data_IF_207849112281
#
_entry.id   IF_207849112281
#
_cell.length_a   1.000
_cell.length_b   1.000
_cell.length_c   1.000
_cell.angle_alpha   90.00
_cell.angle_beta   90.00
_cell.angle_gamma   90.00
#
_symmetry.space_group_name_H-M   'P 1'
#
loop_
_entity.id
_entity.type
_entity.pdbx_description
1 polymer ?
#
# COMPACT_ATOMS: atom_id res chain seq x y z
N UNK A 1 4.22 6.62 6.80
CA UNK A 1 3.99 7.45 5.83
C UNK A 1 3.72 6.80 4.57
N UNK A 2 2.63 6.90 3.65
CA UNK A 2 2.36 6.07 2.90
C UNK A 2 3.51 7.16 1.11
N UNK A 3 4.00 6.23 0.12
CA UNK A 3 4.18 6.89 -1.29
C UNK A 3 3.06 7.92 -1.30
N UNK A 4 2.32 7.54 -1.68
CA UNK A 4 0.44 8.71 -1.49
C UNK A 4 0.76 9.57 -0.68
N UNK A 5 1.22 9.28 0.81
CA UNK A 5 1.01 10.59 1.56
C UNK A 5 2.41 11.80 1.27
N UNK A 6 3.17 10.90 0.55
CA UNK A 6 4.56 12.09 0.30
C UNK A 6 3.95 12.87 -0.79
N UNK A 7 3.31 11.78 -2.08
CA UNK A 7 2.92 12.60 -2.91
C UNK A 7 1.75 13.80 -2.71
N UNK A 8 0.98 13.27 -2.17
CA UNK A 8 -0.50 14.15 -1.70
C UNK A 8 0.13 15.65 -0.87
N UNK A 9 1.24 15.27 0.32
CA UNK A 9 2.08 16.75 0.66
C UNK A 9 3.00 17.45 -0.45
N UNK A 10 3.51 16.65 -1.30
CA UNK A 10 4.12 17.14 -2.19
C UNK A 10 3.18 18.05 -3.23
N UNK A 11 2.15 17.78 -4.11
CA UNK A 11 1.29 17.96 -4.86
C UNK A 11 0.46 19.65 -3.89
N UNK A 12 0.00 19.37 -2.89
CA UNK A 12 -0.28 20.71 -2.09
C UNK A 12 0.28 21.30 -1.43
N UNK A 13 1.51 21.28 -1.20
CA UNK A 13 2.69 22.41 -0.74
C UNK A 13 4.10 22.20 -1.51
N UNK A 14 4.02 22.00 -2.91
CA UNK A 14 4.97 22.16 -3.58
C UNK A 14 6.36 22.77 -3.29
N UNK A 15 6.16 24.56 -2.78
CA UNK A 15 6.84 25.32 -2.44
C UNK A 15 7.75 24.75 -1.02
N UNK A 16 6.94 24.21 -0.38
CA UNK A 16 7.71 23.92 1.16
C UNK A 16 8.93 22.40 0.48
N UNK A 17 8.96 22.24 -0.54
CA UNK A 17 9.60 21.41 -0.99
C UNK A 17 10.71 21.24 -2.44
N UNK A 18 10.07 22.31 -3.22
CA UNK A 18 10.90 23.30 -4.40
C UNK A 18 10.98 24.57 -4.13
N UNK A 19 12.01 25.19 -3.53
CA UNK A 19 11.48 26.64 -2.82
C UNK A 19 11.82 27.22 -4.10
N UNK A 20 11.16 28.28 -4.54
CA UNK A 20 11.19 29.33 -5.52
C UNK A 20 11.41 28.32 -6.83
N UNK A 21 10.80 27.49 -6.83
CA UNK A 21 10.81 26.69 -8.48
C UNK A 21 9.05 27.62 -9.31
N UNK A 22 8.33 27.65 -8.07
CA UNK A 22 7.35 28.28 -8.90
C UNK A 22 6.45 27.26 -9.46
N UNK A 23 6.51 26.10 -8.81
CA UNK A 23 5.67 24.82 -9.71
C UNK A 23 3.67 25.01 -9.59
N UNK A 24 3.39 24.88 -10.65
CA UNK A 24 1.70 24.40 -10.83
C UNK A 24 1.67 23.60 -10.82
N UNK A 25 0.56 22.75 -9.92
CA UNK A 25 0.18 21.34 -10.55
C UNK A 25 -0.68 21.20 -11.99
N UNK A 26 -0.56 20.49 -12.67
CA UNK A 26 -1.03 20.19 -13.76
C UNK A 26 -1.68 18.89 -13.47
N UNK A 27 -1.37 17.69 -12.94
CA UNK A 27 -2.62 16.53 -12.78
C UNK A 27 -1.17 16.01 -11.45
N UNK A 28 -2.51 14.83 -10.52
CA UNK A 28 -1.54 14.21 -9.39
C UNK A 28 -2.24 12.86 -10.35
N UNK A 29 -1.78 11.35 -9.89
CA UNK A 29 -1.80 10.73 -10.39
C UNK A 29 -2.52 10.26 -11.71
N UNK A 30 -1.95 11.31 -13.00
CA UNK A 30 -2.25 11.16 -14.49
C UNK A 30 -2.14 10.01 -15.03
N UNK A 31 -3.01 9.30 -15.87
CA UNK A 31 -2.88 8.52 -17.21
C UNK A 31 -2.48 8.76 -18.35
N UNK A 32 -1.49 8.30 -18.62
CA UNK A 32 -0.79 8.24 -19.90
C UNK A 32 -0.25 7.11 -20.49
N UNK A 33 -1.13 6.65 -21.90
CA UNK A 33 -1.23 5.34 -22.65
C UNK A 33 -0.08 4.37 -21.51
N UNK A 34 -1.75 4.14 -20.46
CA UNK A 34 -1.79 3.40 -19.68
C UNK A 34 -0.82 3.00 -18.69
N UNK A 35 0.23 4.33 -18.61
CA UNK A 35 1.11 4.14 -17.10
C UNK A 35 0.62 5.63 -16.62
N UNK A 36 0.88 5.68 -15.48
CA UNK A 36 0.12 6.79 -14.46
C UNK A 36 1.44 7.31 -13.68
N UNK A 37 1.24 8.72 -14.36
CA UNK A 37 2.46 9.67 -13.59
C UNK A 37 2.10 9.91 -12.28
N UNK A 38 2.79 9.68 -11.36
CA UNK A 38 2.42 10.32 -9.86
C UNK A 38 2.01 11.69 -9.57
N UNK A 39 3.21 13.01 -10.27
CA UNK A 39 2.72 14.14 -10.37
C UNK A 39 3.13 14.72 -11.50
N UNK A 40 2.53 15.72 -12.36
CA UNK A 40 2.91 16.69 -13.01
C UNK A 40 2.63 17.94 -12.77
N UNK A 41 4.01 19.02 -12.58
CA UNK A 41 4.00 19.79 -12.60
C UNK A 41 4.34 20.85 -13.74
N UNK A 42 4.12 21.95 -13.84
CA UNK A 42 3.97 23.06 -14.79
C UNK A 42 5.46 24.13 -13.83
N UNK A 43 6.61 24.59 -14.49
CA UNK A 43 7.35 25.48 -13.47
C UNK A 43 7.69 26.72 -14.54
N UNK A 44 7.67 28.19 -13.89
CA UNK A 44 7.73 29.26 -14.59
C UNK A 44 8.04 29.74 -15.46
N UNK A 45 9.19 28.58 -16.00
CA UNK A 45 9.26 28.55 -17.67
C UNK A 45 8.53 27.92 -18.71
N UNK A 46 7.16 27.56 -17.93
CA UNK A 46 6.18 26.78 -18.59
C UNK A 46 6.86 25.30 -18.89
N UNK A 47 7.77 24.48 -19.07
CA UNK A 47 8.17 23.37 -18.36
C UNK A 47 7.69 22.69 -18.12
N UNK A 48 7.28 21.55 -18.24
CA UNK A 48 6.72 20.02 -18.09
C UNK A 48 7.76 19.46 -16.80
N UNK A 49 7.05 18.88 -15.49
CA UNK A 49 8.14 18.52 -14.72
C UNK A 49 7.34 17.44 -13.87
N UNK A 50 8.17 16.24 -14.62
CA UNK A 50 7.97 14.78 -14.00
C UNK A 50 8.10 14.59 -12.75
N UNK A 51 7.16 14.44 -11.69
CA UNK A 51 7.66 14.17 -10.11
C UNK A 51 7.43 12.84 -9.47
N UNK A 52 8.37 11.72 -9.45
CA UNK A 52 7.87 10.43 -9.39
C UNK A 52 8.58 10.23 -7.71
N UNK A 53 7.55 10.11 -7.04
CA UNK A 53 8.10 9.52 -5.38
C UNK A 53 7.95 8.22 -5.19
N UNK A 54 9.04 7.98 -4.21
CA UNK A 54 9.54 6.66 -3.50
C UNK A 54 9.39 6.76 -2.62
N UNK A 55 8.42 5.77 -1.97
CA UNK A 55 8.97 5.67 -0.43
C UNK A 55 10.15 5.10 -0.07
N UNK A 56 10.67 5.52 0.95
CA UNK A 56 11.64 4.66 1.83
C UNK A 56 13.23 4.69 0.70
N UNK A 57 14.29 3.68 0.75
CA UNK A 57 15.68 3.79 -0.14
C UNK A 57 15.25 3.98 -1.87
N UNK A 58 15.51 5.14 -2.33
CA UNK A 58 15.15 4.74 -3.98
C UNK A 58 15.99 3.37 -4.45
N UNK A 59 14.62 3.00 -4.99
CA UNK A 59 14.72 1.57 -6.14
C UNK A 59 15.78 1.83 -7.07
N UNK A 60 16.45 0.66 -7.84
CA UNK A 60 17.71 0.41 -8.81
C UNK A 60 16.91 0.82 -9.79
N UNK A 61 15.69 0.68 -10.41
CA UNK A 61 14.45 0.79 -11.45
C UNK A 61 14.10 1.83 -11.48
N UNK A 62 13.61 3.54 -10.52
CA UNK A 62 12.89 4.38 -10.63
C UNK A 62 13.27 5.03 -12.10
N UNK A 63 14.61 5.26 -12.06
CA UNK A 63 15.39 6.20 -13.44
C UNK A 63 14.41 6.11 -14.53
N UNK A 64 14.19 4.36 -14.92
CA UNK A 64 13.47 3.89 -16.05
C UNK A 64 11.94 4.32 -15.99
N UNK A 65 11.36 5.01 -14.34
CA UNK A 65 9.89 5.09 -15.00
C UNK A 65 9.85 6.21 -15.49
N UNK A 66 10.51 7.18 -14.99
CA UNK A 66 10.52 8.30 -14.71
C UNK A 66 11.20 8.92 -16.30
N UNK A 67 12.03 8.19 -16.95
CA UNK A 67 12.29 8.02 -18.29
C UNK A 67 11.36 7.49 -19.27
N UNK A 68 10.76 6.53 -19.41
CA UNK A 68 9.50 6.09 -19.81
C UNK A 68 8.19 6.93 -20.16
N UNK A 69 8.15 7.73 -18.77
CA UNK A 69 6.93 9.18 -18.79
C UNK A 69 7.56 10.08 -19.94
N UNK A 70 9.07 10.30 -19.32
CA UNK A 70 8.93 11.71 -20.49
C UNK A 70 9.19 11.31 -22.16
N UNK A 71 9.60 9.99 -22.33
CA UNK A 71 9.63 9.50 -23.87
C UNK A 71 8.00 9.55 -23.74
N UNK A 72 7.04 9.67 -23.26
CA UNK A 72 5.43 9.63 -23.72
C UNK A 72 5.28 11.13 -24.00
N UNK A 73 5.37 11.62 -22.90
CA UNK A 73 5.05 12.93 -22.83
C UNK A 73 5.91 13.67 -24.32
N UNK A 74 6.92 13.37 -24.48
CA UNK A 74 7.81 14.17 -25.52
C UNK A 74 6.60 13.18 -26.65
N UNK A 75 6.91 12.32 -27.16
CA UNK A 75 6.34 11.87 -28.17
C UNK A 75 5.22 12.36 -28.72
N UNK A 76 4.34 12.84 -27.41
CA UNK A 76 2.59 13.75 -27.90
C UNK A 76 3.13 14.94 -28.02
N UNK A 77 4.20 16.09 -27.85
CA UNK A 77 4.15 17.00 -28.03
C UNK A 77 6.15 17.64 -27.67
N UNK A 78 6.68 16.97 -29.08
CA UNK A 78 7.91 16.80 -29.08
C UNK A 78 8.69 18.08 -28.28
N UNK A 79 8.19 19.61 -28.58
CA UNK A 79 8.94 20.95 -28.70
C UNK A 79 8.57 21.31 -27.41
N UNK A 80 7.76 20.75 -26.65
CA UNK A 80 7.68 21.14 -24.90
C UNK A 80 8.80 20.65 -24.03
N UNK A 81 9.74 21.34 -23.29
CA UNK A 81 10.23 21.26 -22.34
C UNK A 81 9.58 20.14 -21.61
N UNK A 82 10.44 19.22 -20.60
CA UNK A 82 9.92 18.92 -20.01
C UNK A 82 11.41 17.96 -18.98
N UNK A 83 11.30 18.32 -17.83
CA UNK A 83 12.29 17.82 -16.66
C UNK A 83 11.77 16.67 -15.72
N UNK A 84 12.63 15.61 -15.35
CA UNK A 84 12.42 15.11 -14.63
C UNK A 84 12.90 14.75 -13.36
N UNK A 85 11.77 14.76 -12.17
CA UNK A 85 12.67 14.91 -10.83
C UNK A 85 12.54 13.48 -9.76
N UNK A 86 13.03 12.77 -8.93
CA UNK A 86 13.15 11.60 -8.38
C UNK A 86 12.90 12.34 -6.88
N UNK A 87 11.63 11.82 -5.92
CA UNK A 87 11.30 11.98 -4.79
C UNK A 87 11.48 10.59 -3.88
N UNK A 88 12.83 10.73 -2.45
CA UNK A 88 12.80 9.64 -1.99
C UNK A 88 13.35 9.51 -0.58
N UNK A 89 12.11 8.79 0.09
CA UNK A 89 12.80 9.47 1.65
C UNK A 89 14.72 9.16 2.06
N UNK A 90 15.37 8.37 1.27
CA UNK A 90 16.66 8.39 0.75
C UNK A 90 17.13 8.22 -0.59
N UNK A 91 18.27 8.66 -0.71
CA UNK A 91 18.79 8.81 -2.37
C UNK A 91 20.42 8.68 -1.85
N UNK A 92 20.58 7.00 -1.95
CA UNK A 92 22.14 6.92 -1.79
C UNK A 92 23.37 7.58 -3.10
N UNK A 93 24.07 8.18 -2.83
CA UNK A 93 24.79 8.73 -2.87
C UNK A 93 25.63 8.45 -4.62
N UNK A 94 25.60 7.42 -4.51
CA UNK A 94 26.16 6.67 -6.15
C UNK A 94 24.93 6.97 -7.18
N UNK A 95 23.69 6.29 -6.69
CA UNK A 95 22.50 6.94 -7.36
C UNK A 95 22.09 8.49 -7.76
N UNK A 96 22.04 8.84 -6.68
CA UNK A 96 22.07 10.16 -6.95
C UNK A 96 23.14 11.01 -7.94
N UNK A 97 24.49 10.55 -7.61
CA UNK A 97 25.56 11.12 -9.06
C UNK A 97 24.99 10.88 -10.13
N UNK A 98 25.06 9.25 -10.70
CA UNK A 98 24.58 8.72 -11.54
C UNK A 98 22.65 9.53 -12.58
N UNK A 99 21.91 9.64 -10.93
CA UNK A 99 20.85 10.48 -11.92
C UNK A 99 20.90 11.82 -12.53
N UNK A 100 21.69 12.60 -11.49
CA UNK A 100 21.82 13.88 -12.15
C UNK A 100 22.50 14.09 -12.95
N UNK A 101 23.24 13.10 -13.31
CA UNK A 101 24.23 13.56 -14.32
C UNK A 101 23.56 12.83 -15.88
N UNK A 102 22.34 11.99 -15.78
CA UNK A 102 21.58 11.72 -17.16
C UNK A 102 20.44 13.09 -17.35
N UNK A 103 20.21 14.20 -16.14
CA UNK A 103 19.66 14.97 -16.03
C UNK A 103 17.95 14.89 -15.66
N UNK A 104 18.52 14.19 -14.12
CA UNK A 104 17.17 13.30 -13.21
C UNK A 104 17.40 14.02 -11.65
N UNK A 105 16.73 15.34 -11.82
CA UNK A 105 16.85 15.93 -9.92
C UNK A 105 16.42 14.90 -9.10
N UNK A 106 17.34 14.57 -8.38
CA UNK A 106 16.91 13.90 -7.27
C UNK A 106 16.79 14.56 -5.94
N UNK A 107 15.45 14.35 -5.14
CA UNK A 107 14.81 15.33 -4.17
C UNK A 107 15.15 14.52 -3.22
N UNK A 108 15.83 14.37 -1.90
CA UNK A 108 15.66 13.67 -0.41
C UNK A 108 14.77 14.24 0.27
N UNK A 109 13.29 13.78 1.04
CA UNK A 109 12.46 13.84 1.53
C UNK A 109 12.43 12.78 2.90
N UNK A 110 13.12 12.62 3.38
CA UNK A 110 13.59 12.80 5.27
C UNK A 110 12.39 12.15 5.79
N UNK A 111 12.32 11.24 6.44
CA UNK A 111 11.12 10.67 7.42
C UNK A 111 10.89 12.09 8.18
N UNK A 112 11.61 13.10 8.86
CA UNK A 112 11.37 13.99 9.87
C UNK A 112 11.24 15.26 9.03
N UNK A 113 11.46 15.71 7.76
CA UNK A 113 11.07 16.89 7.11
C UNK A 113 9.38 16.50 6.58
N UNK A 114 9.08 15.41 6.18
CA UNK A 114 7.57 15.04 5.60
C UNK A 114 6.56 14.45 7.33
N UNK A 115 7.48 14.58 8.42
CA UNK A 115 6.34 14.24 9.47
C UNK A 115 6.04 15.67 10.02
N UNK A 116 6.96 16.64 9.69
CA UNK A 116 6.82 18.13 10.05
C UNK A 116 6.49 18.47 9.38
N UNK A 117 6.24 18.51 7.72
CA UNK A 117 5.37 19.12 6.84
C UNK A 117 3.72 18.40 7.35
N UNK A 118 3.55 17.45 7.27
CA UNK A 118 2.59 16.93 8.03
C UNK A 118 1.81 17.55 8.84
N UNK A 119 2.47 17.94 10.02
CA UNK A 119 1.99 18.53 11.51
C UNK A 119 1.77 19.82 10.98
N UNK A 120 2.55 21.15 10.51
CA UNK A 120 2.41 21.80 10.00
C UNK A 120 1.36 22.10 9.10
N UNK A 121 0.45 21.34 8.60
CA UNK A 121 -0.19 21.56 7.80
C UNK A 121 -1.45 20.40 7.88
N UNK A 122 -1.67 20.38 9.26
CA UNK A 122 -2.57 18.90 9.91
C UNK A 122 -2.97 18.16 8.87
N UNK A 123 -1.80 17.72 8.29
CA UNK A 123 -2.04 16.13 7.10
C UNK A 123 -2.36 15.21 8.29
N UNK A 124 -3.97 14.31 7.94
CA UNK A 124 -3.82 13.65 8.60
C UNK A 124 -3.30 12.29 7.55
N UNK A 125 -2.41 11.58 8.19
CA UNK A 125 -2.00 10.33 7.12
C UNK A 125 -3.52 9.35 6.96
N UNK A 126 -3.16 8.81 5.86
CA UNK A 126 -3.87 8.03 5.29
C UNK A 126 -4.73 6.75 6.06
N UNK A 127 -3.64 6.41 6.56
CA UNK A 127 -3.88 5.17 8.07
C UNK A 127 -4.46 5.39 9.32
N UNK A 128 -4.29 7.07 9.77
CA UNK A 128 -4.50 7.59 10.90
C UNK A 128 -5.92 8.43 10.81
N UNK A 129 -6.24 8.20 9.39
CA UNK A 129 -7.99 8.43 9.26
C UNK A 129 -8.86 7.75 9.86
N UNK A 130 -10.22 8.12 10.84
CA UNK A 130 -10.66 7.02 11.17
C UNK A 130 -11.61 6.32 9.88
N UNK A 131 -11.42 4.59 10.18
CA UNK A 131 -11.60 3.54 9.38
C UNK A 131 -12.82 4.30 8.54
N UNK A 132 -13.21 4.84 7.45
CA UNK A 132 -14.38 4.96 6.46
C UNK A 132 -15.86 4.15 7.02
N UNK A 133 -16.45 5.46 7.70
CA UNK A 133 -18.08 4.30 8.90
C UNK A 133 -18.80 3.71 7.83
N UNK A 134 -19.05 2.47 8.41
CA UNK A 134 -20.06 1.91 8.27
C UNK A 134 -20.34 1.44 9.56
N UNK A 135 -21.79 0.88 9.88
CA UNK A 135 -21.90 1.42 11.40
C UNK A 135 -21.82 -0.28 11.93
N UNK A 136 -20.74 -0.33 13.11
CA UNK A 136 -20.24 -1.21 13.41
C UNK A 136 -21.61 -2.08 14.13
N UNK A 137 -21.72 -3.89 13.22
CA UNK A 137 -22.73 -4.72 13.86
C UNK A 137 -22.53 -4.49 16.07
N UNK A 138 -23.65 -4.08 16.48
CA UNK A 138 -23.94 -4.10 17.85
C UNK A 138 -23.24 -5.14 18.49
N UNK A 139 -22.41 -4.88 19.28
CA UNK A 139 -21.94 -6.09 20.54
C UNK A 139 -23.44 -7.03 20.90
N UNK A 140 -22.99 -8.24 20.34
CA UNK A 140 -23.86 -9.20 20.77
C UNK A 140 -22.40 -9.72 22.14
N UNK A 141 -22.62 -9.73 23.43
CA UNK A 141 -22.23 -9.99 24.45
C UNK A 141 -22.38 -11.82 24.38
N UNK A 142 -21.11 -11.81 24.37
CA UNK A 142 -20.75 -13.93 25.02
C UNK A 142 -20.57 -13.64 25.69
N UNK A 143 -21.44 -14.93 26.85
CA UNK A 143 -20.70 -15.09 27.79
C UNK A 143 -19.63 -16.08 28.76
N UNK A 144 -18.70 -15.95 29.14
CA UNK A 144 -17.65 -16.45 29.63
C UNK A 144 -18.32 -18.18 29.93
N UNK A 145 -18.03 -19.25 29.31
CA UNK A 145 -17.88 -20.66 29.69
C UNK A 145 -16.39 -21.35 29.54
N UNK A 146 -15.85 -21.27 30.47
CA UNK A 146 -14.43 -22.19 30.49
C UNK A 146 -14.68 -23.40 29.87
N UNK A 147 -14.20 -23.90 29.04
CA UNK A 147 -14.02 -25.05 28.12
C UNK A 147 -12.32 -25.55 28.11
N UNK A 148 -11.88 -26.04 29.36
CA UNK A 148 -10.63 -26.93 29.29
C UNK A 148 -10.55 -28.04 27.56
N UNK A 149 -9.93 -27.48 26.81
CA UNK A 149 -9.69 -28.12 25.88
C UNK A 149 -8.74 -27.87 24.65
N UNK A 150 -7.92 -28.36 24.15
CA UNK A 150 -6.64 -27.87 23.62
C UNK A 150 -7.28 -26.45 22.30
N UNK A 151 -6.96 -25.27 22.95
CA UNK A 151 -7.66 -23.73 21.93
C UNK A 151 -6.52 -23.96 21.00
N UNK A 152 -5.86 -24.60 20.56
CA UNK A 152 -4.96 -24.21 19.50
C UNK A 152 -5.17 -24.73 17.68
N UNK A 153 -6.01 -25.54 17.76
CA UNK A 153 -7.04 -25.94 16.45
C UNK A 153 -7.73 -25.06 16.00
N UNK A 154 -8.76 -24.28 16.61
CA UNK A 154 -10.09 -23.54 16.07
C UNK A 154 -9.25 -22.37 15.32
N UNK A 155 -8.66 -22.40 14.22
CA UNK A 155 -8.50 -21.32 13.59
C UNK A 155 -9.25 -19.95 13.00
N UNK A 156 -9.38 -18.87 13.84
CA UNK A 156 -10.60 -17.60 13.32
C UNK A 156 -9.87 -16.80 12.85
N UNK A 157 -8.60 -16.87 12.60
CA UNK A 157 -7.86 -15.81 12.35
C UNK A 157 -6.53 -16.54 11.46
N UNK A 158 -6.92 -15.99 9.97
CA UNK A 158 -5.78 -15.87 8.79
C UNK A 158 -5.23 -14.69 8.39
N UNK A 159 -3.64 -15.12 7.78
CA UNK A 159 -3.10 -14.36 7.35
C UNK A 159 -3.08 -14.57 5.63
N UNK A 160 -3.50 -13.28 5.11
CA UNK A 160 -3.88 -13.01 3.67
C UNK A 160 -2.46 -12.75 2.74
N UNK A 161 -2.50 -13.26 1.72
CA UNK A 161 -0.39 -12.58 1.49
C UNK A 161 -1.55 -11.97 0.23
N UNK A 162 -0.84 -10.80 -0.25
CA UNK A 162 -0.85 -9.81 -1.50
C UNK A 162 0.65 -9.76 -1.88
N UNK A 163 0.76 -10.11 -3.17
CA UNK A 163 2.22 -9.49 -4.13
C UNK A 163 2.11 -8.57 -4.52
N UNK A 164 2.61 -7.34 -3.83
CA UNK A 164 2.99 -5.75 -4.67
C UNK A 164 3.35 -5.79 -6.09
N UNK A 165 4.26 -6.99 -6.57
CA UNK A 165 4.13 -7.09 -8.37
C UNK A 165 2.93 -7.50 -9.07
N UNK A 166 1.96 -7.73 -8.75
CA UNK A 166 0.33 -8.34 -9.10
C UNK A 166 -0.28 -7.06 -8.50
N UNK A 167 -0.66 -6.93 -7.19
CA UNK A 167 -1.65 -6.32 -6.63
C UNK A 167 -0.47 -5.29 -5.88
N UNK A 168 -1.48 -4.19 -6.06
CA UNK A 168 -0.81 -3.18 -4.96
C UNK A 168 -1.35 -2.52 -3.89
N UNK A 169 -1.46 -3.34 -3.11
CA UNK A 169 -2.05 -3.15 -1.98
C UNK A 169 -1.96 -2.09 -1.15
N UNK A 170 -0.83 -1.44 -1.72
CA UNK A 170 -1.05 -0.39 0.05
C UNK A 170 -1.84 0.97 -0.67
N UNK A 171 -1.81 1.24 -2.25
CA UNK A 171 -2.61 1.86 -2.66
C UNK A 171 -4.07 1.52 -2.52
N UNK A 172 -4.07 0.22 -2.51
CA UNK A 172 -5.41 -0.46 -2.97
C UNK A 172 -6.22 0.07 -1.10
N UNK A 173 -5.64 -0.39 -0.06
CA UNK A 173 -5.97 0.07 1.14
C UNK A 173 -5.94 1.71 1.44
N UNK A 174 -5.55 2.51 0.63
CA UNK A 174 -5.28 3.70 0.64
C UNK A 174 -6.54 4.68 -0.03
N UNK A 175 -7.31 3.72 -0.68
CA UNK A 175 -8.47 4.26 -1.69
C UNK A 175 -9.86 4.75 -1.19
N UNK A 176 -10.34 6.08 -1.01
CA UNK A 176 -11.23 6.36 -0.92
C UNK A 176 -12.23 6.07 -1.31
N UNK A 177 -12.18 5.39 -2.87
CA UNK A 177 -13.24 4.55 -3.46
C UNK A 177 -13.61 3.19 -2.98
N UNK A 178 -12.24 2.58 -2.34
CA UNK A 178 -12.28 0.83 -1.93
C UNK A 178 -13.13 1.36 -0.24
N UNK A 179 -13.16 2.73 0.08
CA UNK A 179 -13.57 2.98 1.69
C UNK A 179 -12.99 1.37 2.13
N UNK A 180 -14.23 0.47 3.51
CA UNK A 180 -13.40 -0.51 3.91
C UNK A 180 -13.84 -1.85 3.13
N UNK A 181 -14.53 -1.95 2.53
CA UNK A 181 -14.76 -2.78 1.72
C UNK A 181 -13.83 -3.77 0.51
N UNK A 182 -13.76 -4.64 0.92
CA UNK A 182 -12.54 -5.99 0.04
C UNK A 182 -13.30 -7.09 -0.40
N UNK A 183 -12.94 -6.76 -1.27
CA UNK A 183 -12.47 -8.95 -1.72
C UNK A 183 -11.39 -9.51 -2.03
N UNK A 184 -11.15 -10.67 -1.32
CA UNK A 184 -10.11 -11.27 -1.23
C UNK A 184 -10.08 -12.23 -1.48
N UNK A 185 -9.05 -13.10 -2.37
CA UNK A 185 -9.00 -14.66 -3.02
C UNK A 185 -8.97 -15.26 -1.90
N UNK A 186 -9.30 -16.93 -2.07
CA UNK A 186 -9.38 -17.48 -1.14
C UNK A 186 -9.06 -18.98 -2.08
N UNK A 187 -7.82 -19.22 -2.33
CA UNK A 187 -6.87 -20.44 -2.97
C UNK A 187 -6.96 -21.15 -2.12
N UNK A 188 -6.60 -21.58 -0.35
CA UNK A 188 -6.76 -22.35 0.36
C UNK A 188 -7.15 -22.75 1.41
N UNK A 189 -7.53 -23.47 2.31
CA UNK A 189 -8.39 -23.67 3.58
C UNK A 189 -9.89 -23.26 3.04
N UNK A 190 -10.41 -23.01 1.84
CA UNK A 190 -11.96 -23.33 1.73
C UNK A 190 -12.81 -23.67 2.54
N UNK A 191 -12.83 -24.89 3.22
CA UNK A 191 -13.69 -25.07 4.04
C UNK A 191 -13.36 -25.13 5.52
N UNK A 192 -12.34 -23.75 6.01
CA UNK A 192 -11.81 -23.40 6.89
C UNK A 192 -12.45 -22.04 6.89
N UNK A 193 -12.05 -21.30 6.06
CA UNK A 193 -12.17 -19.74 5.69
C UNK A 193 -14.17 -19.93 6.28
N UNK A 194 -14.25 -18.56 7.34
CA UNK A 194 -15.97 -19.04 7.62
C UNK A 194 -16.01 -17.05 7.82
N UNK A 195 -17.13 -17.12 7.23
CA UNK A 195 -17.88 -15.46 8.24
C UNK A 195 -17.78 -15.35 9.63
N UNK A 196 -17.16 -14.33 9.83
CA UNK A 196 -17.21 -14.23 11.16
C UNK A 196 -15.52 -13.92 11.91
N UNK A 197 -14.51 -14.54 10.97
CA UNK A 197 -13.30 -15.16 10.87
C UNK A 197 -12.74 -13.70 10.52
N UNK A 198 -11.44 -13.26 11.67
CA UNK A 198 -10.59 -12.42 10.97
C UNK A 198 -9.28 -12.62 10.26
N UNK A 199 -9.42 -11.20 9.42
CA UNK A 199 -7.73 -11.21 8.13
C UNK A 199 -6.94 -10.32 8.52
N UNK A 200 -6.06 -10.67 8.22
CA UNK A 200 -4.76 -10.10 8.80
C UNK A 200 -4.27 -10.30 7.23
N UNK A 201 -4.07 -8.98 6.77
CA UNK A 201 -3.29 -8.55 4.89
C UNK A 201 -2.01 -8.70 5.27
N UNK A 202 -1.31 -9.69 4.45
CA UNK A 202 0.25 -9.61 3.88
C UNK A 202 0.93 -9.20 3.36
N UNK A 203 1.62 -8.07 3.08
CA UNK A 203 2.55 -7.95 1.72
C UNK A 203 3.50 -9.32 2.12
N UNK A 204 4.01 -9.56 0.36
CA UNK A 204 5.19 -10.21 0.53
C UNK A 204 6.15 -9.70 -0.18
N UNK A 205 7.73 -9.73 -0.04
CA UNK A 205 8.66 -8.97 -0.55
C UNK A 205 9.32 -8.19 0.50
N UNK A 206 10.11 -7.14 0.36
CA UNK A 206 11.46 -6.52 0.94
C UNK A 206 10.22 -5.81 2.10
N UNK A 207 9.77 -5.60 2.16
CA UNK A 207 8.55 -4.90 3.05
C UNK A 207 7.62 -5.70 3.34
N UNK A 208 7.74 -7.40 3.84
CA UNK A 208 6.93 -7.87 4.09
C UNK A 208 6.37 -8.08 5.88
N UNK A 209 5.18 -7.86 6.06
CA UNK A 209 4.51 -7.83 7.06
C UNK A 209 2.96 -7.63 7.30
N UNK A 210 2.61 -7.74 8.33
CA UNK A 210 1.04 -6.86 8.69
C UNK A 210 0.71 -5.96 8.04
N UNK A 211 -0.26 -5.13 6.88
CA UNK A 211 -0.64 -3.88 6.55
C UNK A 211 -2.28 -3.58 7.19
N UNK A 212 -2.61 -4.61 7.25
CA UNK A 212 -4.78 -4.43 7.83
C UNK A 212 -5.11 -5.31 8.30
N UNK A 213 -5.85 -5.11 9.89
CA UNK A 213 -6.44 -6.12 10.22
C UNK A 213 -7.96 -5.73 9.58
N UNK A 214 -9.00 -7.04 9.32
CA UNK A 214 -10.03 -6.97 9.11
C UNK A 214 -10.97 -8.25 9.11
N UNK A 215 -12.61 -8.17 9.36
CA UNK A 215 -13.11 -9.33 9.36
C UNK A 215 -13.66 -9.69 8.14
N UNK A 216 -13.68 -11.16 8.03
CA UNK A 216 -14.46 -11.84 6.75
C UNK A 216 -15.95 -11.76 7.20
N UNK A 217 -16.47 -10.83 6.03
CA UNK A 217 -18.28 -10.84 5.97
C UNK A 217 -18.94 -11.50 5.24
N UNK A 218 -18.54 -12.87 4.97
CA UNK A 218 -19.51 -13.77 3.95
C UNK A 218 -17.96 -15.44 3.55
N UNK A 219 -19.27 -16.26 3.85
CA UNK A 219 -18.86 -17.64 2.93
C UNK A 219 -17.87 -17.70 1.85
N UNK A 220 -16.74 -18.44 2.04
CA UNK A 220 -16.06 -18.98 0.49
C UNK A 220 -16.90 -18.42 -0.88
N UNK A 221 -16.94 -17.81 -1.45
CA UNK A 221 -18.00 -18.13 -2.82
C UNK A 221 -17.32 -17.42 -4.14
N UNK A 222 -17.98 -18.10 -5.56
CA UNK A 222 -17.57 -17.31 -6.83
C UNK A 222 -18.06 -16.10 -6.76
N UNK A 223 -17.01 -15.07 -6.75
CA UNK A 223 -17.81 -13.62 -6.83
C UNK A 223 -16.42 -12.60 -7.82
N UNK A 224 -16.80 -11.67 -8.24
CA UNK A 224 -15.73 -10.97 -8.52
C UNK A 224 -14.84 -9.76 -7.83
N UNK A 225 -13.88 -9.43 -8.48
CA UNK A 225 -13.12 -8.40 -7.71
C UNK A 225 -14.23 -7.38 -7.48
N UNK A 226 -13.54 -6.85 -6.13
CA UNK A 226 -14.28 -5.42 -5.46
C UNK A 226 -14.02 -4.32 -7.04
N UNK A 227 -15.37 -3.55 -7.73
CA UNK A 227 -15.26 -3.21 -8.78
C UNK A 227 -14.06 -1.90 -8.83
N UNK A 228 -14.14 -0.79 -7.51
CA UNK A 228 -13.20 -0.47 -7.13
C UNK A 228 -11.65 -0.47 -6.88
N UNK A 229 -11.18 -1.89 -6.67
CA UNK A 229 -10.23 -2.58 -6.90
C UNK A 229 -9.44 -3.00 -7.69
N UNK A 230 -10.06 -3.23 -8.50
CA UNK A 230 -9.70 -3.61 -10.44
C UNK A 230 -8.15 -3.07 -10.91
N UNK A 231 -8.35 -1.73 -10.64
CA UNK A 231 -7.21 -0.32 -10.90
C UNK A 231 -6.28 -1.00 -10.62
N UNK A 232 -5.82 -1.64 -9.30
CA UNK A 232 -4.84 -1.87 -8.77
C UNK A 232 -4.06 -3.20 -8.77
N UNK A 233 -4.44 -4.30 -9.66
CA UNK A 233 -3.91 -5.74 -10.77
C UNK A 233 -3.29 -4.48 -11.46
N UNK A 234 -2.08 -5.01 -11.79
CA UNK A 234 -1.03 -5.13 -12.67
C UNK A 234 -0.78 -5.61 -14.09
N UNK A 235 -1.87 -6.51 -14.08
CA UNK A 235 -2.31 -7.64 -15.39
C UNK A 235 -3.68 -7.61 -15.42
N UNK A 236 -4.20 -7.19 -16.96
CA UNK A 236 -5.75 -6.87 -16.84
C UNK A 236 -6.16 -8.70 -17.22
N UNK A 237 -5.32 -9.21 -17.66
CA UNK A 237 -5.39 -11.00 -17.60
C UNK A 237 -5.62 -12.11 -15.83
N UNK A 238 -5.62 -11.05 -15.06
CA UNK A 238 -6.00 -11.57 -14.27
C UNK A 238 -7.53 -12.28 -13.71
N UNK A 239 -8.01 -13.29 -13.99
CA UNK A 239 -9.72 -13.68 -13.74
C UNK A 239 -9.74 -13.10 -12.56
N UNK A 240 -11.00 -11.72 -13.02
CA UNK A 240 -11.38 -10.80 -11.52
C UNK A 240 -12.34 -11.87 -11.09
N UNK A 241 -13.08 -13.38 -11.62
CA UNK A 241 -13.96 -14.23 -11.08
C UNK A 241 -13.01 -14.79 -10.56
N UNK A 242 -13.31 -15.77 -9.14
CA UNK A 242 -12.50 -16.38 -8.67
C UNK A 242 -13.37 -16.63 -6.96
N UNK A 243 -12.95 -17.59 -5.93
CA UNK A 243 -13.78 -17.68 -4.95
C UNK A 243 -12.97 -17.06 -4.03
N UNK A 244 -13.83 -16.37 -3.48
CA UNK A 244 -13.37 -14.79 -2.71
C UNK A 244 -14.73 -14.52 -1.46
N UNK A 245 -13.56 -14.07 -0.49
CA UNK A 245 -15.22 -13.80 0.76
C UNK A 245 -14.86 -12.27 0.31
N UNK A 246 -15.92 -11.91 1.14
CA UNK A 246 -15.88 -10.15 0.96
C UNK A 246 -15.43 -9.85 2.61
N UNK A 247 -14.64 -8.94 2.36
CA UNK A 247 -14.52 -8.35 4.10
C UNK A 247 -14.23 -7.19 4.08
N UNK A 248 -14.72 -6.40 5.27
CA UNK A 248 -14.11 -5.39 6.18
C UNK A 248 -13.04 -5.05 6.61
N UNK A 249 -12.45 -3.67 6.35
CA UNK A 249 -11.22 -3.30 7.08
C UNK A 249 -11.91 -2.70 8.36
N UNK A 250 -10.71 -3.30 9.31
CA UNK A 250 -11.16 -2.79 10.69
C UNK A 250 -9.72 -1.70 11.31
N UNK A 251 -8.89 -2.13 10.45
CA UNK A 251 -7.81 -1.39 11.30
C UNK A 251 -6.44 -1.69 10.14
N UNK A 252 -6.29 0.11 9.40
CA UNK A 252 -4.94 0.12 8.71
C UNK A 252 -3.37 0.11 9.27
N UNK A 253 -2.61 -0.42 9.06
CA UNK A 253 -1.29 -0.34 9.47
C UNK A 253 -0.84 -0.21 8.68
N UNK A 254 -0.55 0.90 7.43
CA UNK A 254 0.01 1.12 6.74
C UNK A 254 1.17 2.08 6.99
N UNK A 255 1.16 2.89 7.34
CA UNK A 255 2.48 3.51 8.29
C UNK A 255 3.05 2.74 9.38
N UNK A 256 2.38 1.97 10.17
CA UNK A 256 3.11 1.32 10.98
C UNK A 256 2.35 -0.33 10.99
N UNK A 257 3.36 -0.92 9.61
CA UNK A 257 3.24 -2.14 9.18
C UNK A 257 3.97 -3.08 10.73
N UNK A 258 3.20 -4.09 11.18
CA UNK A 258 3.88 -5.18 11.69
C UNK A 258 4.62 -6.16 10.70
N UNK A 259 6.65 -5.50 10.63
CA UNK A 259 6.83 -5.97 9.79
C UNK A 259 7.23 -7.51 9.98
N UNK A 260 7.26 -8.43 9.10
CA UNK A 260 8.73 -9.71 9.29
C UNK A 260 9.55 -9.37 9.95
N UNK A 261 10.65 -8.45 10.22
CA UNK A 261 11.44 -8.47 10.87
C UNK A 261 11.04 -7.76 12.16
N UNK A 262 10.27 -7.79 12.75
CA UNK A 262 10.36 -7.24 13.91
C UNK A 262 9.41 -8.60 14.13
N UNK A 263 8.24 -9.25 13.79
CA UNK A 263 7.81 -10.52 14.10
C UNK A 263 8.58 -11.29 14.60
N UNK A 264 9.80 -11.75 13.65
CA UNK A 264 10.66 -12.78 14.19
C UNK A 264 11.28 -12.81 15.35
N UNK A 265 11.77 -11.56 15.66
CA UNK A 265 11.84 -11.04 16.97
C UNK A 265 11.54 -11.27 18.01
N UNK A 266 10.02 -11.57 17.91
CA UNK A 266 9.04 -11.60 19.35
C UNK A 266 8.88 -13.72 19.24
N UNK A 267 9.21 -13.94 20.67
CA UNK A 267 9.21 -15.34 21.02
C UNK A 267 7.33 -15.74 20.90
N UNK A 268 7.52 -16.69 20.16
CA UNK A 268 6.25 -17.12 20.33
C UNK A 268 5.35 -16.89 19.03
N UNK A 269 6.21 -16.25 18.12
CA UNK A 269 6.09 -15.99 16.44
C UNK A 269 6.63 -16.64 15.65
N UNK A 270 7.73 -17.00 16.14
CA UNK A 270 9.08 -17.38 15.04
C UNK A 270 7.82 -19.22 14.22
N UNK A 271 6.92 -19.12 14.92
CA UNK A 271 5.79 -20.20 14.36
C UNK A 271 5.12 -20.02 13.41
N UNK A 272 5.13 -18.90 13.10
CA UNK A 272 3.61 -18.79 11.97
C UNK A 272 3.80 -18.95 10.83
N UNK A 273 3.15 -19.89 9.98
CA UNK A 273 2.96 -20.54 9.30
C UNK A 273 3.34 -19.93 7.78
N UNK A 274 2.77 -18.92 7.24
CA UNK A 274 3.53 -17.99 6.84
C UNK A 274 5.21 -18.05 6.75
N UNK A 275 5.93 -18.31 7.45
CA UNK A 275 7.17 -17.75 7.54
C UNK A 275 7.89 -18.78 7.71
N UNK A 276 7.62 -20.17 7.21
CA UNK A 276 7.72 -21.56 7.39
C UNK A 276 7.58 -22.16 5.88
N UNK A 277 6.52 -21.63 5.61
CA UNK A 277 5.77 -21.83 4.12
C UNK A 277 5.24 -21.09 3.43
N UNK A 278 5.96 -19.84 2.76
CA UNK A 278 5.82 -18.98 1.92
C UNK A 278 5.03 -19.29 0.97
N UNK A 279 5.02 -20.29 -0.03
CA UNK A 279 4.61 -20.46 -1.32
C UNK A 279 2.96 -20.41 -1.48
N UNK A 280 2.32 -20.21 0.17
CA UNK A 280 0.67 -20.20 -0.32
C UNK A 280 0.10 -18.66 -0.26
N UNK A 281 -1.27 -18.64 0.09
CA UNK A 281 -1.91 -17.40 0.17
C UNK A 281 -2.87 -17.16 0.91
N UNK A 282 -3.49 -17.88 1.52
CA UNK A 282 -4.08 -17.83 2.86
C UNK A 282 -3.64 -18.78 3.91
N UNK A 283 -3.07 -18.53 5.38
CA UNK A 283 -2.36 -18.69 6.02
C UNK A 283 -3.13 -19.05 7.68
N UNK A 284 -3.01 -20.10 8.22
CA UNK A 284 -3.77 -19.79 9.58
C UNK A 284 -3.27 -19.48 10.42
N UNK A 285 -3.24 -18.46 11.65
CA UNK A 285 -2.90 -18.11 12.81
C UNK A 285 -3.56 -18.67 13.44
N UNK A 286 -2.54 -19.62 14.74
CA UNK A 286 -3.12 -20.01 15.84
C UNK A 286 -3.51 -18.95 16.70
N UNK A 287 -4.71 -19.45 18.10
CA UNK A 287 -4.78 -18.43 18.87
C UNK A 287 -3.38 -17.95 19.92
N UNK A 288 -2.75 -18.53 20.03
CA UNK A 288 -1.46 -18.69 20.65
C UNK A 288 -0.56 -17.32 19.90
N UNK A 289 -0.65 -17.62 18.78
CA UNK A 289 0.09 -16.34 17.76
C UNK A 289 -1.16 -15.17 17.76
N UNK A 290 -2.15 -15.30 17.95
CA UNK A 290 -3.21 -14.26 17.80
C UNK A 290 -2.84 -13.28 18.89
N UNK A 291 -3.01 -14.15 20.27
CA UNK A 291 -2.97 -13.33 21.13
C UNK A 291 -1.33 -12.72 21.92
N UNK A 292 -0.98 -12.60 20.64
CA UNK A 292 0.54 -11.79 21.06
C UNK A 292 0.50 -10.88 19.49
N UNK A 293 -0.33 -10.80 19.07
CA UNK A 293 -0.47 -9.91 17.84
C UNK A 293 -1.51 -9.05 17.69
N UNK A 294 -2.29 -9.10 18.38
CA UNK A 294 -3.70 -8.18 18.91
C UNK A 294 -3.27 -7.49 20.23
#
# INVERSE_FOLDING_TARGET
MLEKDIENLIAEHPEEIFPGEGFRLIGQQQNIEGRRIDILFQDRLNRNVIVEVKRGILSREASGQVAEYYGLLKSRNPTQSCEMVLCANVIPKERRLFLEHIGIECKELGIALVSELAKKYDYTFIDDKPSFENPAPTASESSVETATGSDDEEVSVWLLQANPKRYDVLNALSDAEIGNSIHWLVNQHKKRIRKGHLGLIWMSGTEAGIYALTRIESEPAMMQEFPAAKKYWSDTTEKHQGLRVRMTVIRRLINKPILKTALIEVPGLQGLSILRQFQGTNFPVRNKEWGIIA
#
